data_IF_813542702614
#
_entry.id   IF_813542702614
#
_cell.length_a   1.000
_cell.length_b   1.000
_cell.length_c   1.000
_cell.angle_alpha   90.00
_cell.angle_beta   90.00
_cell.angle_gamma   90.00
#
_symmetry.space_group_name_H-M   'P 1'
#
loop_
_entity.id
_entity.type
_entity.pdbx_description
1 polymer ?
#
# COMPACT_ATOMS: atom_id res chain seq x y z
N UNK A 1 74.36 -17.08 -23.09
CA UNK A 1 73.73 -15.19 -23.09
C UNK A 1 72.41 -15.96 -21.92
N UNK A 2 72.79 -15.42 -20.44
CA UNK A 2 71.61 -15.35 -19.37
C UNK A 2 70.84 -14.36 -19.88
N UNK A 3 69.54 -14.48 -19.76
CA UNK A 3 68.48 -13.95 -19.90
C UNK A 3 67.96 -13.71 -18.38
N UNK A 4 68.96 -12.55 -17.99
CA UNK A 4 67.62 -11.55 -16.58
C UNK A 4 66.34 -12.09 -16.29
N UNK A 5 66.53 -12.83 -15.16
CA UNK A 5 65.21 -12.69 -14.70
C UNK A 5 64.04 -11.66 -14.40
N UNK A 6 65.10 -10.50 -14.20
CA UNK A 6 64.03 -9.03 -14.72
C UNK A 6 63.23 -8.52 -15.97
N UNK A 7 63.86 -9.81 -16.85
CA UNK A 7 63.47 -9.59 -18.59
C UNK A 7 62.32 -10.30 -18.44
N UNK A 8 61.61 -11.63 -17.70
CA UNK A 8 60.53 -12.64 -17.89
C UNK A 8 59.21 -11.63 -17.35
N UNK A 9 59.50 -10.68 -16.77
CA UNK A 9 58.41 -10.03 -15.60
C UNK A 9 57.54 -8.95 -16.60
N UNK A 10 57.78 -8.82 -17.94
CA UNK A 10 57.53 -7.93 -18.38
C UNK A 10 56.62 -8.37 -19.39
N UNK A 11 55.84 -9.56 -20.11
CA UNK A 11 55.36 -10.29 -20.85
C UNK A 11 53.83 -10.77 -20.05
N UNK A 12 53.55 -10.09 -18.85
CA UNK A 12 52.12 -10.57 -18.37
C UNK A 12 51.49 -8.98 -18.68
N UNK A 13 51.47 -8.16 -19.59
CA UNK A 13 50.21 -7.46 -19.92
C UNK A 13 49.47 -7.53 -20.85
N UNK A 14 48.80 -9.03 -20.60
CA UNK A 14 47.50 -9.59 -20.78
C UNK A 14 46.62 -8.25 -21.24
N UNK A 15 45.72 -8.14 -22.02
CA UNK A 15 44.94 -7.33 -22.19
C UNK A 15 43.71 -8.27 -21.72
N UNK A 16 43.29 -7.71 -20.20
CA UNK A 16 42.63 -8.06 -19.71
C UNK A 16 40.95 -7.72 -19.59
N UNK A 17 40.39 -8.45 -20.12
CA UNK A 17 38.79 -7.53 -20.42
C UNK A 17 38.72 -7.27 -18.96
N UNK A 18 38.20 -5.54 -19.19
CA UNK A 18 37.36 -5.48 -17.87
C UNK A 18 35.58 -5.98 -17.81
N UNK A 19 35.78 -6.55 -16.12
CA UNK A 19 34.27 -7.28 -15.99
C UNK A 19 33.85 -6.43 -15.24
N UNK A 20 32.14 -5.86 -15.07
CA UNK A 20 31.89 -5.10 -14.59
C UNK A 20 30.40 -5.68 -14.48
N UNK A 21 29.96 -5.42 -12.77
CA UNK A 21 28.59 -6.52 -12.57
C UNK A 21 27.57 -5.58 -11.64
N UNK A 22 26.57 -4.84 -12.40
CA UNK A 22 25.57 -4.52 -12.30
C UNK A 22 24.06 -4.42 -11.64
N UNK A 23 23.16 -4.32 -10.97
CA UNK A 23 22.15 -4.15 -10.52
C UNK A 23 21.02 -3.04 -11.05
N UNK A 24 20.48 -3.13 -11.83
CA UNK A 24 18.94 -1.95 -12.49
C UNK A 24 17.81 -2.09 -11.93
N UNK A 25 17.16 -1.95 -11.33
CA UNK A 25 15.48 -1.72 -11.43
C UNK A 25 14.70 -0.67 -12.16
N UNK A 26 14.26 -1.21 -12.51
CA UNK A 26 13.16 -0.75 -13.71
C UNK A 26 11.26 -1.40 -13.43
N UNK A 27 10.76 0.23 -13.93
CA UNK A 27 9.08 -0.08 -13.94
C UNK A 27 8.77 -0.21 -14.95
N UNK A 28 8.00 -1.25 -15.45
CA UNK A 28 6.98 -1.69 -16.11
C UNK A 28 6.41 -0.65 -16.82
N UNK A 29 6.58 -0.85 -18.44
CA UNK A 29 6.64 0.16 -19.17
C UNK A 29 7.50 1.34 -19.57
N UNK A 30 8.35 1.84 -18.62
CA UNK A 30 9.48 2.76 -18.83
C UNK A 30 10.62 2.17 -19.47
N UNK A 31 11.54 2.97 -19.74
CA UNK A 31 12.87 2.77 -20.23
C UNK A 31 13.82 2.94 -19.44
N UNK A 32 14.74 2.06 -19.78
CA UNK A 32 15.85 1.61 -18.87
C UNK A 32 17.29 1.41 -19.78
N UNK A 33 18.26 2.22 -18.99
CA UNK A 33 19.84 2.17 -19.95
C UNK A 33 20.68 0.86 -19.18
N UNK A 34 20.79 0.09 -19.44
CA UNK A 34 22.17 -0.68 -19.36
C UNK A 34 23.70 -0.54 -19.31
N UNK A 35 24.13 -0.53 -18.02
CA UNK A 35 25.35 0.36 -18.23
C UNK A 35 26.69 -0.63 -18.48
N UNK A 36 27.05 -0.42 -19.59
CA UNK A 36 28.39 -0.90 -20.28
C UNK A 36 29.56 0.12 -20.72
N UNK A 37 30.00 0.64 -19.84
CA UNK A 37 31.40 1.89 -20.30
C UNK A 37 32.50 1.33 -20.33
N UNK A 38 32.88 1.58 -21.20
CA UNK A 38 34.97 1.61 -20.77
C UNK A 38 35.67 2.16 -20.23
N UNK A 39 36.25 2.10 -19.07
CA UNK A 39 36.70 2.64 -18.27
C UNK A 39 37.62 3.61 -18.96
N UNK A 40 38.45 3.67 -19.66
CA UNK A 40 39.23 4.35 -20.50
C UNK A 40 38.68 6.17 -21.13
N UNK A 41 39.22 6.87 -21.69
CA UNK A 41 38.67 8.03 -22.25
C UNK A 41 39.56 7.58 -23.98
N UNK A 42 39.74 7.17 -24.28
CA UNK A 42 39.77 6.22 -25.18
C UNK A 42 38.64 6.69 -26.80
N UNK A 43 38.95 7.23 -27.50
CA UNK A 43 37.60 7.17 -28.88
C UNK A 43 37.75 6.05 -29.53
N UNK A 44 36.91 5.74 -29.76
CA UNK A 44 36.72 4.23 -31.01
C UNK A 44 36.30 4.57 -32.19
N UNK A 45 37.01 3.91 -33.12
CA UNK A 45 36.28 3.93 -34.79
C UNK A 45 35.27 2.80 -34.46
N UNK A 46 33.73 3.46 -34.93
CA UNK A 46 32.81 2.14 -35.22
C UNK A 46 33.26 1.10 -36.29
N UNK A 47 34.15 1.03 -37.24
CA UNK A 47 34.47 -0.31 -38.44
C UNK A 47 35.21 -0.79 -37.64
N UNK A 48 36.45 -0.87 -36.32
CA UNK A 48 36.96 -1.63 -35.40
C UNK A 48 36.03 -2.33 -34.25
N UNK A 49 35.07 -1.94 -34.15
CA UNK A 49 33.98 -2.36 -33.13
C UNK A 49 32.92 -3.46 -33.65
N UNK A 50 32.74 -4.55 -32.56
CA UNK A 50 31.75 -5.47 -32.43
C UNK A 50 31.31 -5.58 -31.03
N UNK A 51 30.08 -5.06 -31.04
CA UNK A 51 29.51 -5.19 -29.78
C UNK A 51 28.28 -6.02 -29.66
N UNK A 52 28.18 -6.90 -28.63
CA UNK A 52 26.71 -7.61 -28.46
C UNK A 52 26.17 -7.60 -27.27
N UNK A 53 25.20 -7.56 -26.98
CA UNK A 53 24.23 -7.57 -25.96
C UNK A 53 23.30 -8.86 -26.24
N UNK A 54 23.53 -10.04 -25.00
CA UNK A 54 22.73 -11.28 -24.99
C UNK A 54 22.39 -11.57 -23.65
N UNK A 55 21.55 -12.69 -23.45
CA UNK A 55 20.95 -12.90 -22.29
C UNK A 55 21.76 -13.75 -22.05
N UNK A 56 22.66 -13.79 -20.63
CA UNK A 56 23.37 -14.61 -19.62
C UNK A 56 23.05 -16.02 -19.83
N UNK A 57 21.95 -16.58 -19.49
CA UNK A 57 22.17 -17.99 -18.95
C UNK A 57 21.59 -18.76 -20.79
N UNK A 58 20.77 -18.10 -21.65
CA UNK A 58 20.90 -18.75 -23.16
C UNK A 58 21.47 -18.75 -24.22
N UNK A 59 22.24 -17.31 -23.94
CA UNK A 59 23.00 -16.20 -24.90
C UNK A 59 22.34 -16.13 -26.11
N UNK A 60 20.97 -15.61 -25.99
CA UNK A 60 20.04 -15.33 -26.82
C UNK A 60 20.28 -14.04 -26.47
N UNK A 61 20.57 -13.35 -28.35
CA UNK A 61 21.24 -12.07 -28.77
C UNK A 61 19.62 -10.79 -28.53
N UNK A 62 20.05 -9.89 -27.77
CA UNK A 62 19.23 -9.15 -27.77
C UNK A 62 19.27 -8.05 -28.33
N UNK A 63 20.88 -7.33 -29.00
CA UNK A 63 21.31 -6.30 -29.98
C UNK A 63 22.47 -6.39 -30.28
N UNK A 64 22.67 -6.04 -31.27
CA UNK A 64 24.32 -5.89 -31.62
C UNK A 64 24.60 -5.12 -32.69
N UNK A 65 25.76 -4.89 -32.78
CA UNK A 65 26.26 -3.62 -33.63
C UNK A 65 27.46 -4.20 -34.19
N UNK A 66 27.82 -4.17 -35.46
CA UNK A 66 28.71 -5.10 -36.66
C UNK A 66 29.43 -3.63 -37.41
N UNK A 67 31.05 -3.84 -37.78
CA UNK A 67 30.84 -2.92 -38.63
C UNK A 67 30.49 -2.66 -39.91
N UNK A 68 30.36 -1.51 -40.70
CA UNK A 68 30.06 -1.56 -42.05
C UNK A 68 28.50 -0.95 -41.90
N UNK A 69 27.49 -1.04 -40.66
CA UNK A 69 26.13 -0.62 -40.64
C UNK A 69 25.31 -1.99 -41.37
N UNK A 70 25.66 -2.85 -41.02
CA UNK A 70 25.14 -4.66 -40.80
C UNK A 70 24.02 -4.26 -39.81
N UNK A 71 23.64 -3.66 -39.16
CA UNK A 71 22.77 -3.82 -37.91
C UNK A 71 20.69 -4.11 -38.12
N UNK A 72 21.40 -4.94 -38.55
CA UNK A 72 19.59 -5.91 -38.78
C UNK A 72 19.29 -6.21 -37.59
N UNK A 73 18.68 -5.66 -36.91
CA UNK A 73 18.07 -5.88 -35.52
C UNK A 73 17.39 -7.70 -35.90
N UNK A 74 17.32 -8.37 -35.09
CA UNK A 74 16.81 -9.62 -34.94
C UNK A 74 15.56 -9.74 -35.48
N UNK A 75 14.96 -9.85 -36.54
CA UNK A 75 13.84 -10.03 -37.22
C UNK A 75 12.62 -10.55 -36.62
N UNK A 76 13.06 -11.31 -35.67
CA UNK A 76 11.97 -12.72 -34.99
C UNK A 76 12.35 -12.37 -33.20
N UNK A 77 12.85 -11.51 -32.91
CA UNK A 77 13.24 -11.55 -30.62
C UNK A 77 12.12 -10.31 -30.45
N UNK A 78 11.72 -10.28 -29.13
CA UNK A 78 10.91 -9.54 -28.18
C UNK A 78 11.97 -8.25 -28.12
N UNK A 79 13.08 -7.91 -28.49
CA UNK A 79 13.59 -7.09 -28.17
C UNK A 79 13.37 -6.02 -29.32
N UNK A 80 12.94 -6.52 -30.41
CA UNK A 80 12.99 -5.74 -32.00
C UNK A 80 12.56 -4.61 -31.43
N UNK A 81 12.63 -3.37 -32.00
CA UNK A 81 12.80 -1.68 -31.95
C UNK A 81 12.47 -1.53 -30.38
N UNK A 82 13.20 -2.38 -29.28
CA UNK A 82 12.97 -1.78 -27.91
C UNK A 82 14.02 -1.83 -27.28
N UNK A 83 15.48 -2.49 -27.89
CA UNK A 83 16.90 -2.41 -27.46
C UNK A 83 17.48 -1.89 -28.47
N UNK A 84 18.39 -0.60 -28.36
CA UNK A 84 18.89 0.35 -29.09
C UNK A 84 20.46 0.65 -28.51
N UNK A 85 20.84 0.63 -29.24
CA UNK A 85 22.67 1.50 -28.75
C UNK A 85 23.12 2.35 -29.96
N UNK A 86 23.56 3.62 -29.30
CA UNK A 86 24.12 4.85 -29.52
C UNK A 86 25.07 4.72 -30.02
N UNK A 87 25.46 5.32 -31.56
CA UNK A 87 26.48 5.00 -32.17
C UNK A 87 27.56 6.58 -31.57
N UNK A 88 26.80 7.07 -31.73
CA UNK A 88 27.76 8.41 -30.97
C UNK A 88 28.09 8.17 -29.48
N UNK A 89 27.40 7.61 -28.54
CA UNK A 89 28.07 6.94 -27.30
C UNK A 89 29.04 5.71 -27.66
N UNK A 90 29.19 5.04 -28.43
CA UNK A 90 29.98 3.63 -28.75
C UNK A 90 31.34 4.80 -28.99
N UNK A 91 31.32 5.64 -29.66
CA UNK A 91 32.24 6.10 -30.35
C UNK A 91 33.10 6.58 -29.02
N UNK A 92 32.45 7.23 -27.50
CA UNK A 92 33.38 7.58 -26.63
C UNK A 92 33.45 6.23 -25.99
N UNK A 93 33.30 5.53 -25.93
CA UNK A 93 33.58 4.46 -25.09
C UNK A 93 32.46 4.07 -24.13
N UNK A 94 31.14 4.20 -24.62
CA UNK A 94 29.68 3.90 -24.59
C UNK A 94 28.96 3.01 -24.95
N UNK A 95 28.84 1.72 -24.60
CA UNK A 95 28.13 0.55 -25.22
C UNK A 95 26.92 0.58 -24.53
N UNK A 96 26.38 1.12 -23.45
CA UNK A 96 25.01 0.72 -22.78
C UNK A 96 23.91 0.22 -23.95
N UNK A 97 23.32 -0.59 -23.42
CA UNK A 97 21.65 -0.79 -24.06
C UNK A 97 20.69 0.21 -23.36
N UNK A 98 19.81 0.39 -24.33
CA UNK A 98 19.05 1.53 -24.11
C UNK A 98 17.87 0.31 -24.41
N UNK A 99 16.88 -0.28 -23.02
CA UNK A 99 15.66 -1.36 -23.36
C UNK A 99 14.46 -0.31 -23.02
N UNK A 100 13.20 0.05 -23.98
CA UNK A 100 12.54 0.80 -23.76
C UNK A 100 10.91 0.09 -23.89
N UNK A 101 10.27 0.10 -22.92
CA UNK A 101 8.82 -0.45 -22.49
C UNK A 101 9.15 -1.56 -21.96
N UNK A 102 9.92 -1.55 -20.63
CA UNK A 102 10.18 -2.82 -20.00
C UNK A 102 9.02 -3.75 -19.77
N UNK A 103 9.42 -5.00 -19.85
CA UNK A 103 7.63 -6.35 -19.65
C UNK A 103 8.76 -7.10 -18.24
N UNK A 104 8.10 -7.46 -17.58
CA UNK A 104 8.13 -8.71 -16.46
C UNK A 104 9.09 -9.90 -17.37
N UNK A 105 9.15 -10.27 -18.74
CA UNK A 105 10.12 -10.98 -19.30
C UNK A 105 11.21 -10.89 -19.44
N UNK A 106 11.23 -9.39 -19.44
CA UNK A 106 13.44 -8.79 -19.15
C UNK A 106 13.84 -9.17 -17.83
N UNK A 107 13.04 -9.10 -16.69
CA UNK A 107 13.69 -9.46 -15.74
C UNK A 107 14.47 -10.78 -16.02
N UNK A 108 16.21 -10.26 -15.70
CA UNK A 108 17.35 -11.78 -16.54
C UNK A 108 18.66 -10.87 -16.03
N UNK A 109 19.49 -11.39 -16.15
CA UNK A 109 20.84 -11.10 -16.50
C UNK A 109 21.57 -11.38 -18.09
N UNK A 110 21.53 -9.50 -18.33
CA UNK A 110 22.08 -9.65 -19.38
C UNK A 110 24.00 -9.28 -19.32
N UNK A 111 24.31 -9.66 -20.88
CA UNK A 111 25.73 -9.82 -20.88
C UNK A 111 26.33 -8.88 -22.19
N UNK A 112 27.26 -7.72 -21.81
CA UNK A 112 27.54 -6.85 -22.94
C UNK A 112 29.06 -7.45 -23.21
N UNK A 113 29.41 -7.88 -24.73
CA UNK A 113 30.78 -7.89 -25.13
C UNK A 113 31.27 -7.00 -26.24
N UNK A 114 32.01 -6.10 -26.20
CA UNK A 114 32.97 -5.58 -27.14
C UNK A 114 34.18 -5.98 -27.43
N UNK A 115 34.50 -6.23 -28.23
CA UNK A 115 35.66 -6.71 -29.18
C UNK A 115 36.63 -5.59 -30.15
N UNK A 116 37.44 -5.82 -30.49
CA UNK A 116 37.96 -5.35 -31.35
C UNK A 116 38.86 -5.79 -32.43
N UNK A 117 38.48 -5.07 -33.71
CA UNK A 117 39.25 -6.12 -35.13
C UNK A 117 40.49 -6.43 -35.35
N UNK A 118 41.28 -4.39 -34.73
CA UNK A 118 42.39 -4.46 -34.34
C UNK A 118 43.53 -4.92 -33.80
N UNK A 119 42.66 -5.96 -33.09
CA UNK A 119 43.01 -6.47 -31.88
C UNK A 119 43.26 -8.11 -32.03
N UNK A 120 42.59 -8.66 -33.52
CA UNK A 120 42.37 -10.02 -33.41
C UNK A 120 40.91 -10.52 -33.04
N UNK A 121 40.17 -9.31 -32.72
CA UNK A 121 38.76 -9.77 -32.24
C UNK A 121 38.90 -9.99 -30.63
N UNK A 122 40.15 -9.49 -30.08
CA UNK A 122 40.27 -9.76 -28.78
C UNK A 122 38.95 -8.67 -27.83
N UNK A 123 38.48 -9.23 -26.92
CA UNK A 123 37.78 -8.53 -26.05
C UNK A 123 38.33 -7.84 -25.01
N UNK A 124 37.96 -6.33 -24.93
CA UNK A 124 38.41 -5.01 -24.64
C UNK A 124 37.16 -5.06 -23.38
N UNK A 125 35.77 -5.36 -23.27
CA UNK A 125 35.04 -5.31 -22.12
C UNK A 125 34.20 -6.24 -22.35
N UNK A 126 33.33 -6.72 -20.74
CA UNK A 126 32.33 -7.59 -20.46
C UNK A 126 31.69 -6.89 -19.49
N UNK A 127 30.49 -7.01 -19.35
CA UNK A 127 29.89 -6.20 -18.46
C UNK A 127 28.31 -6.89 -17.92
N UNK A 128 27.83 -7.54 -16.62
CA UNK A 128 26.91 -8.33 -16.94
C UNK A 128 26.13 -7.85 -15.47
N UNK A 129 24.88 -7.41 -16.25
CA UNK A 129 23.84 -6.68 -15.44
C UNK A 129 22.60 -7.38 -14.91
N UNK A 130 22.22 -7.23 -14.26
CA UNK A 130 21.30 -7.82 -13.68
C UNK A 130 19.85 -7.20 -13.35
N UNK A 131 18.76 -7.24 -14.35
CA UNK A 131 17.22 -5.99 -14.16
C UNK A 131 16.61 -7.01 -13.36
N UNK A 132 16.04 -5.93 -12.58
CA UNK A 132 14.52 -6.26 -11.63
C UNK A 132 13.82 -5.27 -11.67
N UNK A 133 12.78 -5.92 -12.58
CA UNK A 133 11.59 -5.18 -13.15
C UNK A 133 10.57 -5.29 -11.42
N UNK A 134 10.30 -4.18 -12.01
CA UNK A 134 8.92 -3.73 -10.91
C UNK A 134 7.41 -3.20 -11.44
N UNK A 135 6.33 -2.99 -10.12
CA UNK A 135 5.10 -2.69 -11.04
C UNK A 135 4.57 -2.07 -9.58
N UNK A 136 3.64 -0.92 -9.25
CA UNK A 136 3.03 -0.48 -8.21
C UNK A 136 1.90 -1.62 -8.63
N UNK A 137 1.33 -2.22 -7.02
CA UNK A 137 0.26 -2.91 -7.37
C UNK A 137 -0.91 -1.17 -6.96
N UNK A 138 -2.21 -1.65 -7.45
CA UNK A 138 -3.32 -0.78 -7.08
C UNK A 138 -3.62 -0.52 -5.57
N UNK A 139 -3.90 0.45 -5.37
CA UNK A 139 -4.42 0.53 -4.06
C UNK A 139 -5.55 -0.34 -3.74
N UNK A 140 -5.00 -1.13 -2.20
CA UNK A 140 -6.25 -2.35 -2.06
C UNK A 140 -7.52 -1.86 -1.58
N UNK A 141 -8.45 -2.38 -2.57
CA UNK A 141 -9.52 -2.21 -2.17
C UNK A 141 -10.13 -3.16 -1.21
N UNK A 142 -10.91 -3.51 -0.08
CA UNK A 142 -11.55 -3.76 1.03
C UNK A 142 -13.26 -4.00 0.88
N UNK A 143 -13.75 -5.00 0.97
CA UNK A 143 -15.12 -4.95 0.74
C UNK A 143 -15.55 -5.58 2.14
N UNK A 144 -16.73 -4.36 1.94
CA UNK A 144 -17.77 -4.61 3.55
C UNK A 144 -17.74 -6.33 3.43
N UNK A 145 -17.73 -6.80 4.49
CA UNK A 145 -18.06 -8.01 5.17
C UNK A 145 -19.32 -8.61 4.95
N UNK A 146 -19.31 -9.66 3.98
CA UNK A 146 -20.87 -10.74 3.63
C UNK A 146 -21.08 -11.57 5.37
N UNK A 147 -22.22 -11.44 5.86
CA UNK A 147 -22.23 -12.30 7.27
C UNK A 147 -22.81 -13.97 6.21
N UNK A 148 -21.99 -14.71 6.75
CA UNK A 148 -22.34 -16.04 5.92
C UNK A 148 -23.92 -16.33 6.70
N UNK A 149 -24.58 -17.05 6.34
CA UNK A 149 -26.31 -17.98 7.08
C UNK A 149 -25.55 -18.74 7.50
N UNK A 150 -24.66 -19.12 7.64
CA UNK A 150 -24.52 -19.91 8.82
C UNK A 150 -23.21 -19.13 9.83
N UNK A 151 -23.69 -18.92 10.99
CA UNK A 151 -22.99 -18.72 11.93
C UNK A 151 -22.11 -17.12 12.25
N UNK A 152 -21.82 -16.73 12.99
CA UNK A 152 -21.43 -15.81 13.46
C UNK A 152 -20.38 -14.88 13.13
N UNK A 153 -19.73 -15.37 12.39
CA UNK A 153 -18.54 -14.75 11.73
C UNK A 153 -18.87 -13.93 10.49
N UNK A 154 -17.68 -12.88 10.28
CA UNK A 154 -17.14 -11.98 9.22
C UNK A 154 -16.37 -12.07 8.22
N UNK A 155 -16.83 -11.89 7.25
CA UNK A 155 -15.97 -12.18 5.80
C UNK A 155 -15.56 -10.83 4.53
N UNK A 156 -14.12 -10.57 4.87
CA UNK A 156 -13.37 -9.23 4.06
C UNK A 156 -12.85 -9.54 3.30
N UNK A 157 -13.09 -9.26 2.02
CA UNK A 157 -12.39 -9.42 0.94
C UNK A 157 -11.69 -8.23 0.52
N UNK A 158 -10.24 -8.75 -0.11
CA UNK A 158 -9.42 -7.82 -0.36
C UNK A 158 -8.80 -7.98 -1.41
N UNK A 159 -9.16 -6.99 -2.58
CA UNK A 159 -8.30 -7.05 -3.81
C UNK A 159 -7.69 -5.60 -4.12
N UNK A 160 -6.31 -6.73 -4.95
CA UNK A 160 -5.37 -5.70 -5.29
C UNK A 160 -4.20 -5.96 -6.86
N UNK A 161 -4.78 -5.56 -8.07
CA UNK A 161 -4.25 -5.79 -9.11
C UNK A 161 -3.34 -5.16 -9.81
N UNK A 162 -2.22 -5.70 -11.23
CA UNK A 162 -1.30 -5.11 -12.06
C UNK A 162 0.15 -4.88 -11.27
N UNK A 163 0.47 -5.44 -10.19
CA UNK A 163 1.24 -5.07 -9.25
C UNK A 163 2.77 -6.73 -10.04
N UNK A 164 3.99 -6.24 -9.34
CA UNK A 164 4.78 -6.88 -9.98
C UNK A 164 6.61 -6.62 -9.12
N UNK A 165 6.63 -7.41 -8.33
CA UNK A 165 6.59 -9.04 -8.81
C UNK A 165 5.76 -9.54 -7.40
N UNK A 166 5.67 -11.10 -7.50
CA UNK A 166 4.46 -11.28 -6.48
C UNK A 166 4.92 -10.73 -4.84
N UNK A 167 3.68 -10.41 -4.22
CA UNK A 167 2.89 -9.42 -3.15
C UNK A 167 3.67 -9.92 -1.97
N UNK A 168 3.71 -9.46 -0.91
CA UNK A 168 3.24 -9.95 0.87
C UNK A 168 2.27 -9.50 1.05
N UNK A 169 0.93 -10.50 1.57
CA UNK A 169 -0.27 -9.67 2.06
C UNK A 169 -0.45 -10.24 3.24
N UNK A 170 -0.81 -8.99 4.36
CA UNK A 170 -0.85 -8.68 5.43
C UNK A 170 -2.04 -8.17 5.74
N UNK A 171 -3.04 -8.86 7.16
CA UNK A 171 -3.83 -8.26 7.63
C UNK A 171 -3.56 -7.74 8.96
N UNK A 172 -4.05 -6.38 8.81
CA UNK A 172 -4.27 -5.35 10.27
C UNK A 172 -5.17 -5.31 11.02
N UNK A 173 -5.19 -5.75 12.16
CA UNK A 173 -6.50 -4.64 13.30
C UNK A 173 -6.21 -3.39 13.24
N UNK A 174 -6.98 -2.49 12.77
CA UNK A 174 -6.56 -0.79 13.03
C UNK A 174 -7.55 -0.42 14.37
N UNK A 175 -7.36 -1.15 15.23
CA UNK A 175 -7.58 -0.63 16.25
C UNK A 175 -6.48 -0.68 17.05
N UNK A 176 -6.01 -1.33 17.23
CA UNK A 176 -4.20 -1.91 17.95
C UNK A 176 -3.50 -1.79 16.91
N UNK A 177 -3.01 -1.72 15.99
CA UNK A 177 -2.51 -1.95 14.41
C UNK A 177 -1.57 -3.46 14.55
N UNK A 178 -2.22 -4.23 15.22
CA UNK A 178 -1.69 -5.60 15.33
C UNK A 178 -1.82 -6.30 14.09
N UNK A 179 -0.99 -6.88 13.75
CA UNK A 179 -0.89 -7.90 12.53
C UNK A 179 -1.71 -9.18 12.68
N UNK A 180 -2.45 -9.59 11.98
CA UNK A 180 -3.56 -10.25 12.57
C UNK A 180 -2.96 -11.70 12.15
N UNK A 181 -3.21 -13.22 12.48
CA UNK A 181 -2.69 -14.17 12.16
C UNK A 181 -2.86 -14.73 10.53
N UNK A 182 -1.75 -15.20 9.98
CA UNK A 182 -2.16 -15.88 8.87
C UNK A 182 -2.82 -17.10 8.08
N UNK A 183 -3.18 -17.60 9.64
CA UNK A 183 -4.20 -18.70 9.36
C UNK A 183 -5.72 -18.28 9.68
N UNK A 184 -6.07 -16.99 9.65
CA UNK A 184 -7.35 -16.40 9.18
C UNK A 184 -7.48 -15.72 8.10
N UNK A 185 -6.65 -15.70 7.53
CA UNK A 185 -6.80 -15.46 6.30
C UNK A 185 -6.52 -16.50 5.05
N UNK A 186 -7.24 -16.28 3.50
CA UNK A 186 -6.44 -16.94 2.23
C UNK A 186 -5.90 -16.34 1.37
N UNK A 187 -4.70 -16.63 0.40
CA UNK A 187 -4.08 -15.69 -0.21
C UNK A 187 -4.63 -16.09 -1.78
N UNK A 188 -4.98 -15.61 -2.35
CA UNK A 188 -4.68 -16.59 -3.79
C UNK A 188 -4.23 -15.40 -5.03
N UNK A 189 -3.15 -15.49 -5.51
CA UNK A 189 -2.15 -14.72 -6.03
C UNK A 189 -1.97 -15.33 -7.53
N UNK A 190 -2.35 -14.54 -8.49
CA UNK A 190 -2.70 -15.39 -9.62
C UNK A 190 -1.86 -14.32 -11.11
N UNK A 191 -1.44 -14.95 -11.66
CA UNK A 191 -0.67 -13.82 -12.62
C UNK A 191 -1.94 -13.67 -14.43
N UNK A 192 -2.10 -12.62 -14.57
CA UNK A 192 -2.72 -11.66 -15.50
C UNK A 192 -2.41 -12.11 -16.30
N UNK A 193 -2.93 -11.52 -17.83
CA UNK A 193 -2.62 -11.89 -19.12
C UNK A 193 -1.41 -10.60 -19.47
N UNK A 194 -1.06 -9.45 -18.91
CA UNK A 194 -0.29 -8.79 -19.16
C UNK A 194 1.21 -9.69 -18.50
N UNK A 195 1.05 -10.47 -17.85
CA UNK A 195 2.31 -10.96 -17.02
C UNK A 195 2.47 -9.98 -15.47
N UNK A 196 1.67 -9.45 -14.63
CA UNK A 196 1.50 -9.25 -14.09
C UNK A 196 0.34 -9.78 -12.53
N UNK A 197 0.55 -9.92 -11.03
CA UNK A 197 0.29 -10.27 -10.91
C UNK A 197 -0.96 -9.68 -9.93
N UNK A 198 -2.31 -10.22 -9.44
CA UNK A 198 -3.15 -10.04 -9.07
C UNK A 198 -3.83 -10.57 -7.97
N UNK A 199 -3.96 -9.93 -7.33
CA UNK A 199 -4.11 -10.41 -5.66
C UNK A 199 -5.89 -10.33 -4.98
N UNK A 200 -6.11 -11.38 -4.58
CA UNK A 200 -7.59 -12.08 -3.84
C UNK A 200 -6.94 -12.18 -2.41
N UNK A 201 -7.30 -11.48 -1.19
CA UNK A 201 -7.44 -12.23 0.19
C UNK A 201 -8.63 -12.10 0.93
N UNK A 202 -9.04 -13.15 1.72
CA UNK A 202 -10.03 -13.37 1.87
C UNK A 202 -10.23 -13.97 3.67
N UNK A 203 -10.21 -12.58 4.18
CA UNK A 203 -9.83 -12.80 6.00
C UNK A 203 -11.04 -13.00 6.22
N UNK A 204 -11.40 -14.22 7.25
CA UNK A 204 -12.29 -14.57 8.16
C UNK A 204 -12.22 -14.27 9.70
N UNK A 205 -13.04 -13.24 10.65
CA UNK A 205 -13.06 -13.40 11.57
C UNK A 205 -14.28 -13.37 12.78
N UNK A 206 -14.27 -13.70 13.75
CA UNK A 206 -15.39 -13.73 14.69
C UNK A 206 -16.39 -12.56 14.44
N UNK A 207 -17.64 -12.16 14.74
CA UNK A 207 -18.49 -11.05 14.49
C UNK A 207 -18.41 -10.62 15.91
N UNK A 208 -17.70 -9.14 15.70
CA UNK A 208 -18.38 -7.94 16.91
C UNK A 208 -18.55 -6.39 16.35
N UNK A 209 -19.23 -6.22 17.31
CA UNK A 209 -20.27 -4.87 17.04
C UNK A 209 -19.90 -3.85 16.39
N UNK A 210 -18.24 -3.80 16.04
CA UNK A 210 -17.37 -3.16 15.35
C UNK A 210 -16.14 -3.61 14.84
N UNK A 211 -15.48 -3.70 13.88
CA UNK A 211 -14.61 -4.25 13.38
C UNK A 211 -14.01 -3.16 12.39
N UNK A 212 -13.06 -2.89 12.42
CA UNK A 212 -11.93 -2.28 11.57
C UNK A 212 -10.64 -2.76 11.43
N UNK A 213 -10.38 -3.05 9.85
CA UNK A 213 -9.50 -4.14 9.67
C UNK A 213 -8.76 -3.18 7.94
N UNK A 214 -7.31 -3.59 7.95
CA UNK A 214 -6.35 -3.28 6.97
C UNK A 214 -6.25 -4.57 6.15
N UNK A 215 -6.31 -4.29 4.83
CA UNK A 215 -5.16 -4.94 3.96
C UNK A 215 -4.19 -4.40 3.56
N UNK A 216 -2.89 -4.64 4.06
CA UNK A 216 -1.46 -4.38 3.35
C UNK A 216 -1.15 -5.49 2.44
N UNK A 217 -0.75 -4.45 1.24
CA UNK A 217 -0.05 -5.21 0.29
C UNK A 217 1.26 -4.55 0.31
N UNK A 218 2.91 -5.56 -0.19
CA UNK A 218 3.67 -4.99 0.09
C UNK A 218 4.40 -5.56 -0.86
N UNK A 219 4.77 -4.95 -1.43
CA UNK A 219 6.23 -4.81 -2.46
C UNK A 219 7.50 -4.60 -2.13
N UNK A 220 8.30 -5.87 -1.85
CA UNK A 220 9.59 -5.54 -1.08
C UNK A 220 10.74 -4.90 -2.00
N UNK A 221 10.92 -5.22 -3.62
CA UNK A 221 11.19 -4.84 -4.17
C UNK A 221 11.68 -3.08 -4.29
N UNK A 222 10.84 -2.81 -4.26
CA UNK A 222 10.23 -1.20 -4.63
C UNK A 222 10.38 -0.88 -2.81
N UNK A 223 10.21 -1.32 -1.81
CA UNK A 223 10.10 -0.86 -0.48
C UNK A 223 8.76 -0.44 -0.08
N UNK A 224 7.71 -0.91 -0.78
CA UNK A 224 6.44 -0.12 -0.77
C UNK A 224 5.55 -0.92 -0.07
N UNK A 225 4.34 -0.15 0.85
CA UNK A 225 3.10 -1.00 1.63
C UNK A 225 1.77 -0.20 0.97
N UNK A 226 1.25 -0.89 0.28
CA UNK A 226 -0.23 -0.11 0.24
C UNK A 226 -1.05 -0.68 1.15
N UNK A 227 -2.13 -0.06 1.80
CA UNK A 227 -3.17 -0.53 2.81
C UNK A 227 -4.39 0.14 2.59
N UNK A 228 -5.44 -0.91 1.82
CA UNK A 228 -6.97 -0.53 2.40
C UNK A 228 -7.37 -0.80 3.45
N UNK A 229 -8.53 -0.18 3.83
CA UNK A 229 -9.04 -0.01 4.97
C UNK A 229 -10.84 -0.44 4.83
N UNK A 230 -11.07 -0.85 5.95
CA UNK A 230 -12.84 -1.17 6.14
C UNK A 230 -13.11 -1.46 7.17
N UNK A 231 -14.52 -0.82 7.70
CA UNK A 231 -14.97 -0.89 8.82
C UNK A 231 -16.15 -1.13 8.82
N UNK A 232 -16.25 -2.24 9.42
CA UNK A 232 -17.78 -3.15 10.01
C UNK A 232 -18.69 -2.46 11.31
N UNK A 233 -19.98 -1.74 11.34
CA UNK A 233 -20.73 -1.42 12.17
C UNK A 233 -21.91 -2.67 11.89
N UNK A 234 -21.99 -3.07 13.13
CA UNK A 234 -23.11 -4.14 13.22
C UNK A 234 -24.92 -3.50 13.96
N UNK A 235 -25.61 -3.89 13.67
CA UNK A 235 -26.97 -3.54 13.89
C UNK A 235 -27.03 -2.85 14.91
N UNK A 236 -26.37 -3.41 16.19
CA UNK A 236 -26.55 -2.77 17.68
C UNK A 236 -25.94 -2.09 18.14
N UNK A 237 -24.80 -1.08 17.40
CA UNK A 237 -24.23 -0.05 17.25
C UNK A 237 -24.61 1.27 17.08
N UNK A 238 -25.91 0.73 16.34
CA UNK A 238 -26.59 2.50 15.64
C UNK A 238 -27.49 2.79 16.62
N UNK A 239 -27.88 2.32 18.14
CA UNK A 239 -28.69 2.52 19.16
C UNK A 239 -27.97 4.03 19.87
N UNK A 240 -27.85 4.90 19.13
CA UNK A 240 -28.28 6.16 19.86
C UNK A 240 -29.10 6.48 20.78
N UNK A 241 -28.73 6.11 21.62
CA UNK A 241 -29.57 6.99 23.21
C UNK A 241 -31.33 8.12 22.53
N UNK A 242 -32.20 7.11 22.30
CA UNK A 242 -33.16 8.21 22.24
C UNK A 242 -33.19 8.95 24.06
N UNK A 243 -33.35 10.07 23.71
CA UNK A 243 -33.21 10.84 25.15
C UNK A 243 -34.19 10.35 25.62
N UNK A 244 -34.29 9.65 26.90
CA UNK A 244 -35.81 9.41 28.23
C UNK A 244 -35.80 10.63 28.36
N UNK A 245 -37.10 10.96 28.40
CA UNK A 245 -37.62 12.40 28.63
C UNK A 245 -37.38 12.01 30.12
N UNK A 246 -37.17 12.82 31.07
CA UNK A 246 -37.16 12.81 32.45
C UNK A 246 -38.65 12.34 32.36
N UNK A 247 -39.34 11.20 33.17
CA UNK A 247 -40.59 11.19 33.23
C UNK A 247 -40.83 12.14 34.49
N UNK A 248 -41.24 12.94 34.37
CA UNK A 248 -41.79 14.41 35.38
C UNK A 248 -42.49 13.90 36.44
N UNK A 249 -41.94 12.47 37.53
CA UNK A 249 -43.19 12.41 38.29
C UNK A 249 -43.15 13.64 39.07
N UNK A 250 -44.35 13.88 38.78
CA UNK A 250 -45.41 15.26 39.42
C UNK A 250 -45.04 15.20 40.80
N UNK A 251 -44.12 14.87 41.54
CA UNK A 251 -44.88 15.40 43.12
C UNK A 251 -45.76 14.96 43.68
N UNK A 252 -46.71 13.64 43.77
CA UNK A 252 -47.28 13.00 44.57
C UNK A 252 -47.21 13.98 45.94
N UNK A 253 -46.46 13.73 46.85
CA UNK A 253 -46.52 14.51 47.78
C UNK A 253 -46.65 15.86 48.21
N UNK A 254 -46.71 16.22 47.10
CA UNK A 254 -47.11 17.94 47.31
C UNK A 254 -48.37 18.40 47.42
N UNK A 255 -48.86 17.81 46.65
CA UNK A 255 -50.62 17.63 46.21
C UNK A 255 -51.26 17.56 48.01
N UNK A 256 -50.92 16.28 48.23
CA UNK A 256 -51.61 15.71 49.39
C UNK A 256 -51.50 17.21 50.81
N UNK A 257 -50.32 17.53 50.70
CA UNK A 257 -50.11 18.36 52.05
C UNK A 257 -50.91 19.81 51.89
N UNK A 258 -51.01 20.19 50.33
CA UNK A 258 -51.64 21.72 49.98
C UNK A 258 -53.70 21.12 50.56
N UNK A 259 -53.75 19.68 49.81
CA UNK A 259 -55.46 19.45 50.33
C UNK A 259 -55.76 19.45 51.87
N UNK A 260 -54.95 18.74 52.13
CA UNK A 260 -54.73 18.94 54.26
C UNK A 260 -54.98 19.83 54.43
N UNK A 261 -54.06 20.55 54.47
CA UNK A 261 -53.89 22.11 54.73
C UNK A 261 -55.22 23.30 54.55
N UNK A 262 -55.71 22.82 53.28
CA UNK A 262 -57.47 23.50 52.84
C UNK A 262 -57.97 22.65 53.55
N UNK A 263 -58.54 21.62 53.91
CA UNK A 263 -59.55 20.95 54.76
C UNK A 263 -59.14 21.36 56.19
N UNK A 264 -57.90 21.80 56.83
CA UNK A 264 -57.86 22.20 58.32
C UNK A 264 -58.63 23.71 58.24
N UNK A 265 -58.47 24.47 57.12
CA UNK A 265 -58.40 26.06 57.10
C UNK A 265 -59.98 25.79 57.23
N UNK A 266 -60.43 24.61 56.29
CA UNK A 266 -62.03 24.85 55.94
C UNK A 266 -62.84 24.56 57.47
N UNK A 267 -62.33 23.44 58.34
CA UNK A 267 -62.77 22.78 59.28
C UNK A 267 -62.41 23.98 60.73
N UNK A 268 -61.28 25.17 60.29
CA UNK A 268 -61.59 25.91 61.58
C UNK A 268 -61.99 26.99 61.08
N UNK A 269 -62.50 27.17 59.90
CA UNK A 269 -63.38 28.25 59.65
C UNK A 269 -64.94 27.78 60.12
N UNK A 270 -65.24 26.66 59.82
CA UNK A 270 -66.39 25.89 60.35
C UNK A 270 -66.96 26.07 61.46
N UNK A 271 -66.34 25.50 62.63
CA UNK A 271 -66.25 25.49 63.79
C UNK A 271 -65.76 27.27 64.15
N UNK A 272 -64.72 27.93 63.85
CA UNK A 272 -65.13 29.41 63.69
C UNK A 272 -66.38 30.03 64.07
N UNK A 273 -67.14 30.05 62.80
CA UNK A 273 -68.29 30.29 62.59
C UNK A 273 -69.28 29.28 63.58
N UNK A 274 -69.03 28.28 63.91
CA UNK A 274 -70.41 27.85 64.73
C UNK A 274 -70.34 28.12 65.76
N UNK A 275 -68.91 28.33 66.14
CA UNK A 275 -68.60 29.39 67.61
C UNK A 275 -68.97 30.99 67.92
N UNK A 276 -69.18 31.28 66.43
CA UNK A 276 -69.56 32.64 66.34
C UNK A 276 -71.12 33.31 66.50
N UNK A 277 -71.67 31.88 65.97
CA UNK A 277 -72.85 31.66 65.94
C UNK A 277 -73.57 31.54 67.92
N UNK A 278 -73.06 30.80 67.66
CA UNK A 278 -73.40 30.83 69.37
C UNK A 278 -72.90 31.74 70.34
N UNK A 279 -72.69 32.49 70.37
CA UNK A 279 -72.10 33.68 71.13
C UNK A 279 -73.30 35.03 71.18
N UNK A 280 -74.10 34.92 72.09
CA UNK A 280 -75.23 35.83 72.11
C UNK A 280 -74.73 37.18 72.35
N UNK A 281 -75.30 38.55 71.70
CA UNK A 281 -74.93 39.52 71.68
C UNK A 281 -75.63 40.16 72.91
N UNK A 282 -74.53 40.41 74.11
CA UNK A 282 -74.59 41.10 75.33
C UNK A 282 -74.61 42.53 74.98
N UNK A 283 -75.79 42.76 75.19
CA UNK A 283 -76.36 44.47 75.09
C UNK A 283 -75.56 45.24 76.18
N UNK A 284 -74.79 46.44 75.93
CA UNK A 284 -74.47 47.58 76.86
C UNK A 284 -75.48 48.35 76.26
N UNK A 285 -76.36 48.49 77.71
CA UNK A 285 -76.95 49.87 78.10
C UNK A 285 -76.14 50.70 78.89
N UNK A 286 -75.67 51.83 77.76
CA UNK A 286 -74.86 52.86 79.18
C UNK A 286 -76.24 53.77 79.43
N UNK A 287 -76.10 54.24 80.78
CA UNK A 287 -76.93 54.91 81.66
C UNK A 287 -76.38 57.05 81.13
N UNK A 288 -78.12 57.41 81.13
CA UNK A 288 -78.44 58.75 80.80
C UNK A 288 -77.49 59.65 81.58
N UNK A 289 -76.91 60.59 81.17
CA UNK A 289 -76.83 62.23 81.95
C UNK A 289 -77.99 63.30 82.19
N UNK A 290 -78.59 63.60 83.65
CA UNK A 290 -78.63 64.56 83.56
C UNK A 290 -79.02 64.63 85.44
N UNK A 291 -77.90 65.17 86.24
CA UNK A 291 -78.07 66.93 86.28
C UNK A 291 -76.91 67.21 87.13
#
# INVERSE_FOLDING_TARGET
MRLSPGLLLLLLSGLQAVIQAEEVRAMVGSDVKLSCVYPGTDRFDLDDLFVYWQVSESNAVVTYYLPGNSSTGLEDSHYKNRAHLSLDSMQQGDFSLHLRNVTPQDEQKFNCLVFRKSLELGRILEAVVTLHVAANYSMPVVSTPSRPSAEQELTFTCVSTDGYPRPSVHWINKTDNSQLDKALHNDTVSLNQRGLYDVVSVLRVPWAPSVNVGCCIENALLHQNLTGTETFIGPEAMVTDSPVRPQQEGSAAVVSTLAILLVMVIVAVATGCLCRTRCPRRSYTGARFVQ
#
